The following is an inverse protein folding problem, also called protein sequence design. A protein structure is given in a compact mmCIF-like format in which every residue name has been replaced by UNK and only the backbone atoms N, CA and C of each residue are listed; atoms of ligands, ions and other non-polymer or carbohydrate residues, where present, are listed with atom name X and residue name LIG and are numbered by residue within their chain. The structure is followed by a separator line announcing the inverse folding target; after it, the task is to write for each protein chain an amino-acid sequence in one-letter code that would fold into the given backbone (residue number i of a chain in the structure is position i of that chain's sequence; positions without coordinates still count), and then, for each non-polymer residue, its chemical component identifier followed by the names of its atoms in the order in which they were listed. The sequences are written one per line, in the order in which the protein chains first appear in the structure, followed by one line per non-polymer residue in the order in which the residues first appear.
data_IF_342155454086
#
_entry.id   IF_342155454086
#
_cell.length_a   1.000
_cell.length_b   1.000
_cell.length_c   1.000
_cell.angle_alpha   90.00
_cell.angle_beta   90.00
_cell.angle_gamma   90.00
#
_symmetry.space_group_name_H-M   'P 1'
#
loop_
_entity.id
_entity.type
_entity.pdbx_description
1 polymer ?
#
# COMPACT_ATOMS: atom_id res chain seq x y z
N UNK A 1 6.32 -7.03 0.74
CA UNK A 1 5.15 -5.95 -0.29
C UNK A 1 5.88 -4.87 -0.47
N UNK A 2 5.15 -3.92 -1.74
CA UNK A 2 5.61 -3.24 -2.56
C UNK A 2 4.62 -2.23 -2.44
N UNK A 3 4.53 -1.25 -1.53
CA UNK A 3 3.34 -0.81 -1.61
C UNK A 3 4.11 1.53 -1.96
N UNK A 4 3.80 1.53 -3.18
CA UNK A 4 4.00 2.89 -3.34
C UNK A 4 2.89 4.01 -2.93
N UNK A 5 3.45 4.94 -2.17
CA UNK A 5 3.15 6.62 -1.27
C UNK A 5 3.26 7.27 -2.03
N UNK A 6 2.21 8.04 -3.27
CA UNK A 6 2.56 9.12 -3.67
C UNK A 6 3.29 10.14 -3.27
N UNK A 7 2.12 10.67 -2.09
CA UNK A 7 2.37 11.67 -1.44
C UNK A 7 3.93 11.90 -0.85
N UNK A 8 3.90 10.80 -0.50
CA UNK A 8 5.33 10.65 0.49
C UNK A 8 6.66 10.21 -0.64
N UNK A 9 6.41 10.37 -1.92
CA UNK A 9 7.29 9.45 -3.41
C UNK A 9 8.28 8.37 -2.53
N UNK A 10 7.50 7.26 -1.99
CA UNK A 10 8.33 6.14 -1.26
C UNK A 10 7.58 5.26 -1.26
N UNK A 11 8.21 4.44 -1.33
CA UNK A 11 7.83 2.68 -1.12
C UNK A 11 7.87 2.36 0.11
N UNK A 12 6.69 1.55 0.71
CA UNK A 12 6.56 1.15 1.98
C UNK A 12 7.15 -0.25 1.47
N UNK A 13 7.73 -1.12 2.13
CA UNK A 13 8.45 -2.44 1.84
C UNK A 13 7.83 -3.55 3.10
N UNK A 14 7.78 -2.93 4.36
CA UNK A 14 7.38 -3.71 5.50
C UNK A 14 6.64 -3.14 6.79
N UNK A 15 6.03 -3.94 7.02
CA UNK A 15 4.87 -2.67 7.95
C UNK A 15 5.15 -4.24 9.28
N UNK A 16 5.58 -3.54 10.55
CA UNK A 16 5.07 -4.35 11.35
C UNK A 16 3.85 -4.19 13.04
N UNK A 17 3.61 -5.26 13.51
CA UNK A 17 2.82 -4.77 14.51
C UNK A 17 2.84 -3.87 15.05
N UNK A 18 3.45 -3.37 15.28
CA UNK A 18 3.78 -1.85 16.26
C UNK A 18 3.16 -0.65 15.69
N UNK A 19 2.73 -0.87 14.24
CA UNK A 19 2.54 0.35 12.92
C UNK A 19 4.06 0.94 12.80
N UNK A 20 5.21 0.54 13.16
CA UNK A 20 6.56 1.03 12.50
C UNK A 20 6.34 0.46 11.02
N UNK A 21 6.97 1.37 10.24
CA UNK A 21 7.25 0.72 8.64
C UNK A 21 8.90 1.05 8.35
N UNK A 22 9.31 0.15 7.15
CA UNK A 22 10.65 0.31 6.60
C UNK A 22 10.11 0.98 5.42
N UNK A 23 10.56 1.86 4.62
CA UNK A 23 10.68 2.13 3.35
C UNK A 23 11.69 1.58 2.78
N UNK A 24 11.78 1.62 0.99
CA UNK A 24 12.78 1.42 -0.06
C UNK A 24 14.16 1.82 0.40
N UNK A 25 15.04 0.98 0.60
CA UNK A 25 16.05 2.14 0.95
C UNK A 25 16.89 2.84 2.25
N UNK A 26 15.41 2.58 3.38
CA UNK A 26 15.46 3.16 4.50
C UNK A 26 15.57 2.22 5.61
N UNK A 27 15.73 2.46 6.79
CA UNK A 27 15.74 1.75 8.29
C UNK A 27 14.44 1.85 8.42
N UNK A 28 13.74 1.30 9.52
CA UNK A 28 12.76 1.06 10.52
C UNK A 28 12.14 2.26 10.94
N UNK A 29 11.00 2.92 10.76
CA UNK A 29 11.11 4.21 11.26
C UNK A 29 9.03 4.10 11.29
N UNK A 30 9.15 5.16 12.75
CA UNK A 30 7.39 5.41 13.30
C UNK A 30 6.92 6.09 12.47
N UNK A 31 5.61 5.77 11.60
CA UNK A 31 5.45 7.14 10.64
C UNK A 31 4.52 8.24 11.59
N UNK A 32 4.44 9.74 11.03
CA UNK A 32 4.16 10.36 11.55
C UNK A 32 2.26 10.07 11.06
N UNK A 33 1.79 11.07 11.88
CA UNK A 33 0.14 11.05 11.54
C UNK A 33 0.10 11.31 10.05
N UNK A 34 0.57 11.89 9.29
CA UNK A 34 0.19 12.54 8.06
C UNK A 34 0.50 11.40 6.90
N UNK A 35 1.80 11.22 7.46
CA UNK A 35 2.24 9.73 6.59
C UNK A 35 1.53 8.54 6.65
N UNK A 36 0.82 8.41 8.00
CA UNK A 36 0.15 7.18 8.29
C UNK A 36 -1.44 7.24 7.46
N UNK A 37 -1.48 8.31 7.13
CA UNK A 37 -3.05 8.73 6.35
C UNK A 37 -2.61 8.89 4.86
N UNK A 38 -1.54 9.28 4.41
CA UNK A 38 -1.32 8.71 3.40
C UNK A 38 -0.66 7.43 2.56
N UNK A 39 -0.30 6.91 3.62
CA UNK A 39 -0.34 5.41 3.16
C UNK A 39 -1.25 4.25 3.60
N UNK A 40 -2.40 4.58 4.47
CA UNK A 40 -3.52 4.30 4.56
C UNK A 40 -4.33 4.33 3.19
N UNK A 41 -4.63 5.35 2.63
CA UNK A 41 -5.17 5.66 1.63
C UNK A 41 -4.61 5.34 0.41
N UNK A 42 -3.41 5.57 -0.06
CA UNK A 42 -2.73 4.43 -1.26
C UNK A 42 -3.03 2.88 -0.91
N UNK A 43 -3.00 2.83 0.39
CA UNK A 43 -3.31 1.11 0.56
C UNK A 43 -4.77 0.58 0.12
N UNK A 44 -5.25 1.16 1.03
CA UNK A 44 -7.30 1.46 0.23
C UNK A 44 -7.67 1.65 -0.84
N UNK A 45 -6.48 2.45 -1.75
CA UNK A 45 -7.08 2.20 -3.34
C UNK A 45 -6.17 1.31 -3.86
N UNK A 46 -4.95 0.71 -3.50
CA UNK A 46 -4.57 -0.48 -3.90
C UNK A 46 -5.56 -1.77 -4.07
N UNK A 47 -6.05 -1.80 -2.32
CA UNK A 47 -7.03 -3.09 -2.06
C UNK A 47 -8.31 -3.04 -3.31
N UNK A 48 -8.94 -1.75 -3.85
CA UNK A 48 -9.73 -1.83 -4.50
C UNK A 48 -9.65 -1.77 -6.07
N UNK A 49 -8.07 -1.31 -6.36
CA UNK A 49 -8.03 -1.80 -7.63
C UNK A 49 -7.41 -3.57 -7.82
N UNK A 50 -7.28 -3.95 -6.85
CA UNK A 50 -7.12 -5.56 -6.93
C UNK A 50 -8.28 -6.07 -6.70
N UNK A 51 -9.18 -5.74 -5.93
CA UNK A 51 -10.70 -6.43 -5.70
C UNK A 51 -11.13 -5.95 -7.24
N UNK A 52 -11.34 -5.18 -8.00
CA UNK A 52 -11.91 -4.86 -9.05
C UNK A 52 -10.89 -6.36 -10.55
N UNK A 53 -9.92 -5.96 -10.06
CA UNK A 53 -8.77 -7.39 -11.14
C UNK A 53 -9.81 -8.49 -10.73
N UNK A 54 -9.56 -8.77 -9.48
CA UNK A 54 -10.50 -9.99 -9.03
C UNK A 54 -11.73 -10.84 -9.79
N UNK A 55 -12.48 -9.51 -9.51
CA UNK A 55 -13.67 -9.18 -10.34
C UNK A 55 -13.58 -9.50 -11.69
N UNK A 56 -12.77 -9.12 -12.13
CA UNK A 56 -13.09 -9.03 -13.92
C UNK A 56 -12.37 -10.96 -14.27
N UNK A 57 -11.19 -10.79 -13.29
CA UNK A 57 -10.96 -12.35 -14.04
C UNK A 57 -11.70 -13.55 -13.28
N UNK A 58 -11.95 -13.47 -12.47
CA UNK A 58 -13.44 -14.36 -11.34
C UNK A 58 -14.35 -14.72 -12.52
N UNK A 59 -15.01 -13.82 -12.72
CA UNK A 59 -16.22 -13.50 -13.81
C UNK A 59 -16.23 -14.28 -15.26
N UNK A 60 -15.14 -14.63 -15.62
CA UNK A 60 -14.72 -15.56 -16.62
C UNK A 60 -15.02 -14.63 -17.89
N UNK A 61 -15.39 -13.26 -18.04
CA UNK A 61 -15.57 -12.38 -19.06
C UNK A 61 -14.76 -12.10 -20.24
N UNK A 62 -13.63 -12.27 -19.93
CA UNK A 62 -12.53 -11.62 -19.95
C UNK A 62 -12.29 -13.30 -20.97
N UNK A 63 -13.04 -12.95 -22.42
CA UNK A 63 -13.13 -14.21 -23.77
C UNK A 63 -12.88 -13.35 -25.10
#
# INVERSE_FOLDING_TARGET
MKLFVETMDATVVEVDAAGRVRLDGEDWSQPTLQERRAIIHAATEEVAELQELLEILQDGRIA
#
